data_IF_257515435223
#
_entry.id   IF_257515435223
#
_cell.length_a   1.000
_cell.length_b   1.000
_cell.length_c   1.000
_cell.angle_alpha   90.00
_cell.angle_beta   90.00
_cell.angle_gamma   90.00
#
_symmetry.space_group_name_H-M   'P 1'
#
loop_
_entity.id
_entity.type
_entity.pdbx_description
1 polymer ?
#
# COMPACT_ATOMS: atom_id res chain seq x y z
N UNK A 1 -1.73 -6.04 15.86
CA UNK A 1 -2.70 -4.56 15.73
C UNK A 1 -2.16 -3.48 15.08
N UNK A 2 -2.14 -2.74 13.41
CA UNK A 2 -1.26 -1.68 13.35
C UNK A 2 -1.43 -0.29 13.85
N UNK A 3 -0.71 0.14 14.67
CA UNK A 3 -0.83 1.36 15.20
C UNK A 3 -1.15 2.99 14.25
N UNK A 4 -0.10 2.99 13.76
CA UNK A 4 0.19 3.35 12.46
C UNK A 4 -0.89 3.81 11.56
N UNK A 5 -1.42 2.45 11.21
CA UNK A 5 -2.73 2.65 10.33
C UNK A 5 -3.98 3.18 10.80
N UNK A 6 -4.22 2.71 12.64
CA UNK A 6 -4.94 3.58 13.45
C UNK A 6 -4.80 5.29 13.45
N UNK A 7 -3.33 5.34 13.32
CA UNK A 7 -3.32 6.93 13.33
C UNK A 7 -3.55 7.40 11.83
N UNK A 8 -3.10 6.73 10.88
CA UNK A 8 -3.37 7.66 9.39
C UNK A 8 -4.64 7.68 9.71
N UNK A 9 -5.77 6.60 9.75
CA UNK A 9 -7.17 6.67 9.54
C UNK A 9 -8.01 7.57 10.52
N UNK A 10 -7.29 7.74 11.44
CA UNK A 10 -7.75 8.80 12.10
C UNK A 10 -7.50 10.22 11.67
N UNK A 11 -6.69 10.40 11.21
CA UNK A 11 -5.87 12.29 10.77
C UNK A 11 -6.77 11.78 9.33
N UNK A 12 -6.55 10.78 8.48
CA UNK A 12 -7.99 11.01 7.52
C UNK A 12 -9.41 11.48 8.25
N UNK A 13 -10.26 10.85 9.24
CA UNK A 13 -11.52 11.29 9.73
C UNK A 13 -11.17 12.41 9.92
N UNK A 14 -10.32 12.92 10.76
CA UNK A 14 -10.49 14.63 11.19
C UNK A 14 -9.86 15.25 10.33
N UNK A 15 -9.00 15.31 9.58
CA UNK A 15 -8.76 16.79 8.40
C UNK A 15 -9.06 16.75 6.97
N UNK A 16 -9.57 15.09 6.82
CA UNK A 16 -9.80 15.24 5.25
C UNK A 16 -11.23 15.09 4.51
N UNK A 17 -11.48 14.02 5.46
CA UNK A 17 -13.41 13.64 5.33
C UNK A 17 -14.25 14.88 5.25
N UNK A 18 -13.75 16.14 5.86
CA UNK A 18 -14.83 17.14 5.98
C UNK A 18 -14.36 18.24 4.93
N UNK A 19 -15.28 19.07 4.32
CA UNK A 19 -15.03 20.26 3.81
C UNK A 19 -13.64 20.82 4.40
N UNK A 20 -12.48 20.52 3.39
CA UNK A 20 -11.23 21.02 3.47
C UNK A 20 -11.51 22.90 3.24
N UNK A 21 -11.31 23.80 4.44
CA UNK A 21 -11.06 24.96 3.86
C UNK A 21 -9.75 25.76 4.33
N UNK A 22 -8.94 25.30 4.79
CA UNK A 22 -7.50 25.29 4.45
C UNK A 22 -6.51 24.17 4.08
N UNK A 23 -6.20 23.83 3.19
CA UNK A 23 -5.16 22.80 3.61
C UNK A 23 -3.60 23.57 4.28
N UNK A 24 -3.20 24.31 4.51
CA UNK A 24 -2.48 24.38 5.39
C UNK A 24 -2.44 24.35 6.99
N UNK A 25 -3.77 23.73 7.34
CA UNK A 25 -4.12 23.01 8.79
C UNK A 25 -3.78 21.38 8.52
N UNK A 26 -4.00 21.10 7.24
CA UNK A 26 -3.86 19.95 7.33
C UNK A 26 -2.25 19.46 7.07
N UNK A 27 -1.05 20.17 6.35
CA UNK A 27 0.21 20.09 6.02
C UNK A 27 0.29 20.32 7.60
N UNK A 28 0.76 21.12 7.89
CA UNK A 28 0.87 21.69 9.75
C UNK A 28 0.81 20.41 10.57
N UNK A 29 -0.29 19.92 10.62
CA UNK A 29 -0.53 18.29 11.20
C UNK A 29 -0.29 17.05 10.43
N UNK A 30 -0.12 16.95 9.27
CA UNK A 30 0.78 15.91 9.17
C UNK A 30 2.05 16.37 9.12
N UNK A 31 2.68 17.67 9.13
CA UNK A 31 4.50 17.75 9.86
C UNK A 31 4.89 17.05 11.30
N UNK A 32 3.74 17.45 12.14
CA UNK A 32 3.74 17.77 13.66
C UNK A 32 3.63 15.84 13.55
N UNK A 33 2.10 15.05 12.90
CA UNK A 33 2.45 14.17 12.74
C UNK A 33 3.80 12.80 12.82
N UNK A 34 4.38 13.14 11.57
CA UNK A 34 5.61 12.99 11.29
C UNK A 34 6.61 12.89 12.03
N UNK A 35 6.78 14.40 12.73
CA UNK A 35 7.72 14.52 13.25
C UNK A 35 7.74 13.45 14.77
N UNK A 36 6.72 13.19 14.96
CA UNK A 36 6.33 12.29 16.37
C UNK A 36 6.79 10.61 15.54
N UNK A 37 7.19 10.08 14.70
CA UNK A 37 7.44 8.96 13.84
C UNK A 37 8.41 8.75 13.84
N UNK A 38 9.49 7.87 14.14
CA UNK A 38 10.80 7.71 14.83
C UNK A 38 11.25 7.04 13.17
N UNK A 39 10.33 5.74 12.96
CA UNK A 39 10.80 4.64 11.83
C UNK A 39 10.60 5.41 10.70
N UNK A 40 11.21 5.21 9.86
CA UNK A 40 11.31 5.50 8.40
C UNK A 40 9.84 4.63 7.46
N UNK A 41 9.76 3.66 7.64
CA UNK A 41 8.67 2.62 7.46
C UNK A 41 7.48 3.35 7.82
N UNK A 42 6.90 3.32 9.43
CA UNK A 42 6.06 3.85 9.51
C UNK A 42 5.49 5.17 8.91
N UNK A 43 6.36 6.66 8.79
CA UNK A 43 6.54 7.46 8.51
C UNK A 43 5.57 7.24 6.89
N UNK A 44 6.40 6.29 5.66
CA UNK A 44 5.67 6.15 4.66
C UNK A 44 4.45 5.09 4.64
N UNK A 45 4.03 4.52 5.66
CA UNK A 45 2.90 3.97 5.82
C UNK A 45 1.88 4.96 6.13
N UNK A 46 2.49 5.85 7.16
CA UNK A 46 1.50 7.07 7.26
C UNK A 46 0.63 7.46 6.00
N UNK A 47 2.21 8.27 5.78
CA UNK A 47 1.60 9.25 4.58
C UNK A 47 0.49 8.74 3.12
N UNK A 48 1.10 7.58 2.84
CA UNK A 48 0.68 6.16 1.78
C UNK A 48 -1.21 6.50 2.16
N UNK A 49 -0.86 6.41 3.13
CA UNK A 49 -2.92 6.06 3.66
C UNK A 49 -3.40 7.27 3.82
N UNK A 50 -2.88 8.43 4.10
CA UNK A 50 -3.26 10.11 4.01
C UNK A 50 -3.26 10.53 2.77
N UNK A 51 -2.61 10.18 1.75
CA UNK A 51 -2.53 10.39 0.36
C UNK A 51 -4.07 9.38 -0.26
N UNK A 52 -4.05 8.27 -0.06
CA UNK A 52 -4.82 7.53 -0.59
C UNK A 52 -6.28 8.33 0.33
N UNK A 53 -6.56 8.35 1.12
CA UNK A 53 -7.79 9.24 1.97
C UNK A 53 -8.45 10.37 0.95
N UNK A 54 -7.23 11.11 0.70
CA UNK A 54 -6.90 12.55 0.20
C UNK A 54 -7.71 11.93 -1.29
N UNK A 55 -7.22 11.44 -1.98
CA UNK A 55 -6.98 11.00 -3.10
C UNK A 55 -9.21 11.03 -3.67
N UNK A 56 -9.38 9.81 -2.87
CA UNK A 56 -10.81 9.22 -2.39
C UNK A 56 -11.69 10.47 -2.42
N UNK A 57 -11.35 11.30 -1.59
CA UNK A 57 -12.06 12.42 -1.19
C UNK A 57 -11.90 13.27 -2.26
N UNK A 58 -11.05 13.70 -2.88
CA UNK A 58 -10.90 14.40 -4.44
C UNK A 58 -11.60 13.84 -5.18
N UNK A 59 -11.77 12.55 -5.87
CA UNK A 59 -12.24 11.82 -6.82
C UNK A 59 -13.72 11.94 -6.47
N UNK A 60 -14.17 11.93 -5.55
CA UNK A 60 -15.58 12.07 -4.68
C UNK A 60 -15.92 13.32 -5.63
N UNK A 61 -15.35 14.55 -5.18
CA UNK A 61 -15.72 16.37 -5.13
C UNK A 61 -15.29 16.10 -7.25
N UNK A 62 -14.36 15.68 -7.78
CA UNK A 62 -14.09 16.26 -8.87
C UNK A 62 -14.99 15.92 -10.16
N UNK A 63 -16.28 15.15 -9.67
CA UNK A 63 -16.71 14.87 -11.02
C UNK A 63 -18.17 15.52 -10.87
N UNK A 64 -18.28 16.47 -10.06
CA UNK A 64 -19.12 17.31 -9.51
C UNK A 64 -19.29 18.61 -9.19
N UNK A 65 -17.37 19.12 -9.68
CA UNK A 65 -16.85 20.61 -9.41
C UNK A 65 -17.81 21.48 -10.21
N UNK A 66 -18.24 21.94 -10.68
CA UNK A 66 -18.62 23.08 -11.96
C UNK A 66 -18.01 24.06 -12.00
N UNK A 67 -17.06 24.53 -11.28
CA UNK A 67 -16.20 25.40 -11.29
C UNK A 67 -14.42 24.92 -11.27
N UNK A 68 -13.73 24.20 -12.32
CA UNK A 68 -12.85 23.34 -11.62
C UNK A 68 -11.38 24.09 -11.23
N UNK A 69 -11.19 25.13 -12.56
CA UNK A 69 -10.17 26.14 -12.62
C UNK A 69 -10.24 27.00 -11.49
N UNK A 70 -11.05 27.15 -10.20
CA UNK A 70 -11.30 27.81 -9.07
C UNK A 70 -11.84 27.39 -8.35
N UNK A 71 -12.00 26.17 -8.08
CA UNK A 71 -12.61 25.52 -7.39
C UNK A 71 -11.30 25.15 -5.84
N UNK A 72 -11.48 26.17 -4.38
CA UNK A 72 -10.59 26.05 -3.44
C UNK A 72 -10.82 24.77 -2.80
N UNK A 73 -11.66 23.58 -3.04
CA UNK A 73 -11.94 22.63 -2.52
C UNK A 73 -10.55 21.48 -3.57
N UNK A 74 -10.50 21.78 -5.16
CA UNK A 74 -9.43 21.43 -5.63
C UNK A 74 -8.04 21.29 -5.22
N UNK A 75 -7.72 22.82 -5.55
CA UNK A 75 -6.94 23.34 -5.02
C UNK A 75 -5.96 22.60 -3.74
N UNK A 76 -7.21 22.49 -2.69
CA UNK A 76 -6.76 22.07 -1.23
C UNK A 76 -6.24 20.62 -1.25
N UNK A 77 -7.00 19.54 -1.90
CA UNK A 77 -6.61 18.61 -2.30
C UNK A 77 -5.46 18.39 -2.73
N UNK A 78 -5.37 19.16 -4.06
CA UNK A 78 -3.88 19.26 -5.00
C UNK A 78 -2.47 19.77 -4.55
N UNK A 79 -3.02 20.54 -3.29
CA UNK A 79 -1.91 20.83 -2.47
C UNK A 79 -1.42 20.22 -1.43
N UNK A 80 -2.41 19.51 -1.09
CA UNK A 80 -2.34 17.97 0.00
C UNK A 80 -1.24 17.22 -0.23
N UNK A 81 -1.82 16.38 -1.78
CA UNK A 81 -1.33 15.49 -2.33
C UNK A 81 0.19 15.80 -2.62
N UNK A 82 0.65 16.94 -3.44
CA UNK A 82 1.73 17.85 -3.59
C UNK A 82 2.75 17.24 -2.46
N UNK A 83 2.07 17.90 -1.28
CA UNK A 83 3.03 18.29 -0.03
C UNK A 83 3.41 16.39 0.52
N UNK A 84 2.53 15.64 0.40
CA UNK A 84 2.52 14.35 0.56
C UNK A 84 3.07 13.13 -0.07
N UNK A 85 3.02 13.57 -1.27
CA UNK A 85 4.21 13.35 -2.20
C UNK A 85 5.38 13.33 -2.08
N UNK A 86 5.85 14.96 -2.19
CA UNK A 86 6.97 15.44 -1.90
C UNK A 86 7.50 14.81 -0.66
N UNK A 87 7.29 14.36 0.61
CA UNK A 87 7.38 13.73 1.84
C UNK A 87 7.65 11.92 1.34
N UNK A 88 6.99 11.61 0.72
CA UNK A 88 7.35 10.22 0.41
C UNK A 88 8.41 10.32 -0.31
N UNK A 89 8.52 10.90 -1.30
CA UNK A 89 10.31 11.51 -2.26
C UNK A 89 11.20 11.41 -1.77
N UNK A 90 11.16 12.15 -0.67
CA UNK A 90 12.28 12.07 0.34
C UNK A 90 12.72 10.81 1.23
N UNK A 91 11.59 9.61 1.01
CA UNK A 91 11.81 8.80 2.27
C UNK A 91 11.98 7.58 1.64
N UNK A 92 12.15 8.35 -0.33
CA UNK A 92 12.90 7.16 -1.16
C UNK A 92 11.64 6.44 -2.23
N UNK A 93 10.51 6.61 -1.74
CA UNK A 93 8.82 6.43 -2.35
C UNK A 93 8.61 7.35 -3.92
N UNK A 94 9.05 6.77 -4.87
CA UNK A 94 8.48 7.43 -6.25
C UNK A 94 7.16 7.19 -5.87
N UNK A 95 6.40 7.83 -6.37
CA UNK A 95 4.82 8.18 -6.72
C UNK A 95 5.00 8.35 -8.57
N UNK A 96 5.35 6.93 -8.74
CA UNK A 96 5.13 6.34 -10.63
C UNK A 96 4.32 5.78 -10.49
N UNK A 97 4.34 5.09 -11.40
CA UNK A 97 3.96 3.65 -12.44
C UNK A 97 4.77 2.78 -10.91
N UNK A 98 5.40 2.87 -10.51
CA UNK A 98 5.69 1.53 -9.02
C UNK A 98 5.29 1.64 -8.39
N UNK A 99 4.00 2.51 -8.24
CA UNK A 99 3.04 2.85 -6.84
C UNK A 99 2.11 1.86 -7.37
N UNK A 100 1.52 1.05 -6.68
CA UNK A 100 0.14 0.27 -6.41
C UNK A 100 -0.80 0.95 -6.92
N UNK A 101 -1.90 0.74 -7.42
CA UNK A 101 -3.70 1.64 -7.48
C UNK A 101 -4.36 0.52 -6.74
N UNK A 102 -5.31 0.81 -5.96
CA UNK A 102 -6.32 0.10 -5.62
C UNK A 102 -6.91 -0.63 -5.97
N UNK A 103 -6.82 -1.06 -7.62
CA UNK A 103 -7.16 -1.82 -8.19
C UNK A 103 -6.07 -3.16 -8.56
N UNK A 104 -4.93 -2.79 -8.07
CA UNK A 104 -3.55 -3.47 -8.23
C UNK A 104 -3.38 -3.69 -7.05
N UNK A 105 -3.72 -3.06 -6.26
CA UNK A 105 -3.60 -3.90 -4.37
C UNK A 105 -5.25 -5.07 -4.01
N UNK A 106 -6.06 -4.33 -4.39
CA UNK A 106 -7.11 -5.62 -4.87
C UNK A 106 -7.11 -6.75 -5.61
N UNK A 107 -6.65 -7.03 -6.74
CA UNK A 107 -5.77 -7.78 -7.69
C UNK A 107 -4.54 -8.70 -7.16
N UNK A 108 -4.13 -8.48 -6.30
CA UNK A 108 -2.71 -8.91 -5.79
C UNK A 108 -3.63 -9.75 -4.49
N UNK A 109 -4.48 -8.14 -3.98
CA UNK A 109 -4.46 -9.22 -2.54
C UNK A 109 -5.77 -10.66 -2.84
N UNK A 110 -6.48 -10.19 -3.72
CA UNK A 110 -7.25 -11.69 -4.56
C UNK A 110 -6.65 -13.40 -4.65
N UNK A 111 -5.43 -12.70 -5.23
CA UNK A 111 -4.13 -13.66 -6.34
C UNK A 111 -3.40 -13.80 -4.53
N UNK A 112 -3.16 -13.56 -3.86
CA UNK A 112 -2.73 -14.07 -2.74
C UNK A 112 -4.02 -15.21 -2.04
N UNK A 113 -4.95 -14.35 -1.57
CA UNK A 113 -6.34 -15.32 -1.28
C UNK A 113 -5.93 -16.53 -2.26
N UNK A 114 -5.90 -16.89 -3.05
CA UNK A 114 -6.45 -17.55 -4.22
C UNK A 114 -4.98 -18.64 -3.74
N UNK A 115 -3.96 -18.22 -3.43
CA UNK A 115 -2.95 -19.19 -3.25
C UNK A 115 -2.79 -19.74 -1.62
N UNK A 116 -3.11 -18.56 -0.86
CA UNK A 116 -3.25 -19.31 0.32
C UNK A 116 -4.82 -20.34 0.29
N UNK A 117 -5.93 -20.38 -0.71
CA UNK A 117 -6.87 -21.24 -0.50
C UNK A 117 -6.20 -22.62 -1.24
N UNK A 118 -5.71 -22.51 -2.45
CA UNK A 118 -4.94 -23.56 -3.02
C UNK A 118 -4.45 -24.28 -2.29
N UNK A 119 -3.01 -23.67 -1.64
CA UNK A 119 -1.88 -24.54 -0.61
C UNK A 119 -3.05 -25.24 0.71
N UNK A 120 -4.48 -24.31 1.05
CA UNK A 120 -5.16 -25.08 1.92
C UNK A 120 -5.74 -26.20 1.79
N UNK A 121 -6.32 -26.34 0.24
CA UNK A 121 -7.19 -27.63 0.00
C UNK A 121 -5.83 -28.39 -0.42
N UNK A 122 -4.42 -28.19 -0.90
CA UNK A 122 -3.47 -29.78 -0.93
C UNK A 122 -3.10 -30.45 0.35
N UNK A 123 -4.10 -29.96 1.42
CA UNK A 123 -4.10 -30.45 2.79
C UNK A 123 -3.76 -31.98 3.08
N UNK A 124 -2.96 -32.29 2.69
CA UNK A 124 -2.13 -33.64 3.55
C UNK A 124 -0.81 -33.78 4.19
N UNK A 125 -1.29 -33.23 5.82
CA UNK A 125 -0.01 -33.27 6.70
C UNK A 125 0.56 -32.09 7.34
N UNK A 126 0.59 -30.59 6.73
CA UNK A 126 0.93 -29.89 6.96
C UNK A 126 0.79 -28.88 7.30
N UNK A 127 -0.17 -29.07 8.61
CA UNK A 127 -0.84 -27.41 8.92
C UNK A 127 -0.05 -26.30 9.78
N UNK A 128 0.98 -27.01 10.25
CA UNK A 128 1.94 -25.81 10.72
C UNK A 128 2.67 -25.08 9.59
N UNK A 129 2.90 -25.92 8.63
CA UNK A 129 3.79 -24.91 7.30
C UNK A 129 2.40 -24.50 6.90
N UNK A 130 1.13 -24.41 6.42
CA UNK A 130 0.21 -23.84 6.20
C UNK A 130 0.18 -22.17 6.81
N UNK A 131 0.07 -22.61 8.07
CA UNK A 131 -0.32 -21.24 9.41
C UNK A 131 1.28 -20.06 9.20
N UNK A 132 2.37 -20.66 8.80
CA UNK A 132 3.44 -19.99 9.21
C UNK A 132 3.38 -19.23 7.60
N UNK A 133 3.11 -19.98 6.39
CA UNK A 133 2.76 -19.68 5.02
C UNK A 133 2.23 -18.62 4.78
N UNK A 134 0.77 -18.46 5.47
CA UNK A 134 -0.28 -17.63 5.45
C UNK A 134 0.00 -16.11 6.07
N UNK A 135 0.77 -16.76 7.23
CA UNK A 135 0.98 -15.42 8.39
C UNK A 135 2.15 -14.62 6.93
N UNK A 136 3.16 -15.09 6.59
CA UNK A 136 4.30 -14.45 5.56
C UNK A 136 3.43 -13.80 4.59
N UNK A 137 1.96 -14.39 4.26
CA UNK A 137 1.77 -14.10 3.22
C UNK A 137 0.88 -12.52 3.37
N UNK A 138 0.28 -12.60 4.28
CA UNK A 138 -0.51 -11.42 5.35
C UNK A 138 0.32 -10.34 5.68
N UNK A 139 1.75 -10.77 6.41
CA UNK A 139 2.32 -9.61 6.43
C UNK A 139 2.98 -8.87 5.18
N UNK A 140 2.71 -9.25 3.79
CA UNK A 140 3.33 -8.55 2.50
C UNK A 140 1.95 -8.02 2.09
N UNK A 141 0.75 -8.33 2.46
CA UNK A 141 -0.55 -7.54 2.48
C UNK A 141 -0.16 -6.32 2.65
N UNK A 142 0.60 -6.30 3.83
CA UNK A 142 0.52 -5.03 4.56
C UNK A 142 1.81 -4.08 4.35
N UNK A 143 2.31 -4.49 3.17
CA UNK A 143 3.52 -4.00 2.59
C UNK A 143 3.72 -2.99 1.67
N UNK A 144 2.08 -3.44 0.23
CA UNK A 144 2.04 -2.26 -0.51
C UNK A 144 2.53 -1.23 -0.76
N UNK A 145 2.62 -0.50 0.21
CA UNK A 145 2.99 0.81 0.51
C UNK A 145 4.53 1.30 0.35
N UNK A 146 5.36 0.17 0.13
CA UNK A 146 6.87 0.25 -0.46
C UNK A 146 6.66 0.64 -1.95
N UNK A 147 5.69 0.54 -3.01
CA UNK A 147 6.01 0.68 -4.30
C UNK A 147 6.31 -1.31 -4.85
N UNK A 148 5.83 -1.25 -6.03
CA UNK A 148 5.28 -2.69 -6.84
C UNK A 148 7.05 -3.36 -6.78
N UNK A 149 7.89 -2.76 -7.22
CA UNK A 149 9.25 -2.96 -7.45
C UNK A 149 10.00 -3.73 -6.37
N UNK A 150 9.69 -2.53 -4.92
CA UNK A 150 10.43 -3.17 -3.18
C UNK A 150 9.25 -4.42 -2.89
N UNK A 151 8.06 -4.11 -3.18
CA UNK A 151 7.11 -4.97 -2.65
C UNK A 151 7.25 -6.93 -3.42
N UNK A 152 7.63 -6.48 -4.96
CA UNK A 152 7.78 -8.33 -5.57
C UNK A 152 9.32 -8.30 -4.91
N UNK A 153 10.35 -7.83 -4.70
CA UNK A 153 11.56 -7.66 -4.33
C UNK A 153 11.60 -8.56 -2.94
N UNK A 154 10.35 -8.11 -2.33
CA UNK A 154 10.76 -9.06 -0.68
C UNK A 154 9.82 -9.87 -0.58
N UNK A 155 8.56 -10.07 -1.67
CA UNK A 155 7.82 -11.14 -2.04
C UNK A 155 8.79 -12.32 -2.41
N UNK A 156 9.76 -12.09 -3.44
CA UNK A 156 10.25 -12.98 -3.83
C UNK A 156 11.46 -13.64 -2.92
N UNK A 157 12.50 -12.45 -2.37
CA UNK A 157 13.10 -12.77 -1.21
C UNK A 157 12.55 -13.54 -0.26
N UNK A 158 11.23 -13.41 0.51
CA UNK A 158 10.46 -14.29 1.30
C UNK A 158 10.46 -15.51 0.77
N UNK A 159 9.62 -15.81 -0.46
CA UNK A 159 9.50 -17.25 -1.06
C UNK A 159 10.87 -18.01 -1.13
N UNK A 160 12.08 -17.39 -1.26
CA UNK A 160 13.15 -18.05 -1.58
C UNK A 160 13.79 -18.53 0.11
N UNK A 161 13.21 -17.66 0.80
CA UNK A 161 13.58 -18.22 2.74
C UNK A 161 12.89 -19.11 2.87
N UNK A 162 11.60 -19.25 3.02
CA UNK A 162 10.44 -20.43 3.04
C UNK A 162 11.34 -21.91 1.91
N UNK A 163 11.69 -21.64 0.62
CA UNK A 163 12.53 -22.78 0.32
C UNK A 163 13.82 -23.08 0.76
N UNK A 164 14.55 -22.28 1.47
CA UNK A 164 15.72 -22.34 2.14
C UNK A 164 15.21 -22.97 3.60
N UNK A 165 14.03 -22.54 4.00
CA UNK A 165 13.79 -22.99 5.24
C UNK A 165 13.21 -24.26 5.06
N UNK A 166 12.68 -25.08 4.51
CA UNK A 166 12.06 -26.59 3.98
C UNK A 166 10.61 -25.88 3.80
N UNK A 167 9.77 -24.70 4.43
CA UNK A 167 8.55 -24.44 4.45
C UNK A 167 7.66 -24.90 3.30
N UNK A 168 8.66 -24.39 2.04
CA UNK A 168 7.92 -25.17 0.95
C UNK A 168 8.84 -25.89 -0.14
N UNK A 169 8.53 -26.25 -0.97
CA UNK A 169 9.44 -26.84 -2.15
C UNK A 169 9.69 -25.57 -3.52
N UNK A 170 10.71 -26.18 -4.10
CA UNK A 170 10.87 -24.59 -5.31
C UNK A 170 9.76 -25.07 -6.24
N UNK A 171 9.17 -26.03 -6.31
CA UNK A 171 7.93 -26.05 -7.53
C UNK A 171 7.01 -25.12 -6.57
N UNK A 172 6.46 -25.79 -5.70
CA UNK A 172 5.46 -24.38 -5.27
C UNK A 172 5.85 -22.97 -4.76
N UNK A 173 6.92 -22.93 -4.64
CA UNK A 173 7.79 -21.17 -4.62
C UNK A 173 7.29 -20.76 -6.07
N UNK A 174 7.73 -21.23 -7.46
CA UNK A 174 7.77 -21.35 -8.36
C UNK A 174 6.43 -20.93 -8.99
N UNK A 175 5.58 -21.66 -8.51
CA UNK A 175 4.02 -21.38 -8.67
C UNK A 175 3.52 -20.42 -7.87
N UNK A 176 3.86 -20.08 -7.31
CA UNK A 176 3.03 -18.77 -6.34
C UNK A 176 4.19 -17.45 -6.94
N UNK A 177 5.08 -17.72 -7.13
CA UNK A 177 5.67 -16.39 -8.16
C UNK A 177 5.40 -16.31 -9.45
N UNK A 178 5.02 -17.05 -10.05
CA UNK A 178 4.51 -16.99 -11.15
C UNK A 178 3.09 -16.86 -11.69
N UNK A 179 2.45 -17.11 -10.58
CA UNK A 179 0.81 -16.75 -10.17
C UNK A 179 0.77 -15.02 -10.02
N UNK A 180 1.69 -14.52 -9.31
CA UNK A 180 1.74 -12.97 -9.34
C UNK A 180 2.25 -12.06 -9.82
N UNK A 181 3.31 -12.80 -11.09
CA UNK A 181 3.65 -12.06 -12.34
C UNK A 181 3.15 -11.29 -13.40
N UNK A 182 1.78 -11.79 -13.68
CA UNK A 182 0.83 -11.08 -14.68
C UNK A 182 -0.08 -9.68 -13.90
N UNK A 183 0.63 -9.56 -12.62
CA UNK A 183 0.18 -8.78 -12.02
C UNK A 183 1.37 -7.11 -11.82
N UNK A 184 1.99 -7.82 -12.45
CA UNK A 184 3.26 -6.56 -12.20
C UNK A 184 4.04 -7.02 -13.84
N UNK A 185 3.67 -7.55 -14.67
CA UNK A 185 4.47 -7.41 -16.10
C UNK A 185 4.04 -5.59 -16.83
N UNK A 186 3.46 -5.20 -16.50
CA UNK A 186 3.40 -3.98 -17.27
C UNK A 186 4.50 -2.73 -16.78
N UNK A 187 5.31 -3.03 -15.36
CA UNK A 187 6.39 -2.61 -14.64
C UNK A 187 7.46 -2.97 -15.56
N UNK A 188 8.00 -3.81 -16.89
CA UNK A 188 9.17 -3.98 -16.83
C UNK A 188 9.17 -3.92 -18.26
N UNK A 189 8.75 -2.59 -19.41
CA UNK A 189 8.24 -2.24 -20.23
C UNK A 189 8.22 -0.78 -20.68
N UNK A 190 8.48 -0.36 -19.17
CA UNK A 190 8.96 1.31 -19.53
C UNK A 190 10.12 1.91 -19.52
#
# INVERSE_FOLDING_TARGET
MDVIAKFANRFVQRHINGRIRNYDEVIEAAKEQLYTIDNRLDKIKFLNIILEGNNIVYDQHKPNCTAPDTCHINLAHESITYFLAQELARLGVQLNEDTFTIEEEGSAEAKLDTIIKDLGELKLGYQIIYDDLKKELEELKGLYFLGKKKWHQLFAGKCLDMVAGGVISETVSKKIITALEPAFTRVIES
#
